data_IF_359182368984
#
_entry.id   IF_359182368984
#
_cell.length_a   1.000
_cell.length_b   1.000
_cell.length_c   1.000
_cell.angle_alpha   90.00
_cell.angle_beta   90.00
_cell.angle_gamma   90.00
#
_symmetry.space_group_name_H-M   'P 1'
#
loop_
_entity.id
_entity.type
_entity.pdbx_description
1 polymer ?
#
# COMPACT_ATOMS: atom_id res chain seq x y z
N UNK A 1 10.39 16.59 2.40
CA UNK A 1 10.66 14.43 2.36
C UNK A 1 10.95 14.66 4.03
N UNK A 2 12.03 15.23 4.34
CA UNK A 2 12.66 14.51 5.51
C UNK A 2 12.07 14.82 6.65
N UNK A 3 10.54 15.78 7.01
CA UNK A 3 9.68 15.89 7.77
C UNK A 3 8.77 14.68 7.77
N UNK A 4 8.28 14.24 7.08
CA UNK A 4 7.68 13.03 6.91
C UNK A 4 8.21 11.70 7.35
N UNK A 5 10.01 11.59 6.57
CA UNK A 5 10.67 10.54 7.29
C UNK A 5 10.89 10.33 8.56
N UNK A 6 10.78 11.77 8.90
CA UNK A 6 11.25 11.57 10.54
C UNK A 6 10.35 11.61 11.37
N UNK A 7 8.68 11.70 10.63
CA UNK A 7 7.68 11.52 11.66
C UNK A 7 7.33 10.19 11.67
N UNK A 8 8.02 9.48 10.41
CA UNK A 8 7.96 7.79 10.10
C UNK A 8 8.03 7.05 12.01
N UNK A 9 9.38 7.88 12.11
CA UNK A 9 10.19 6.94 13.07
C UNK A 9 10.15 7.46 14.56
N UNK A 10 9.30 8.15 14.41
CA UNK A 10 8.73 9.32 15.61
C UNK A 10 7.66 8.43 16.10
N UNK A 11 6.75 8.22 15.78
CA UNK A 11 5.11 7.91 16.05
C UNK A 11 4.99 6.71 16.20
N UNK A 12 5.06 5.50 17.20
CA UNK A 12 4.90 4.20 17.68
C UNK A 12 3.36 3.72 17.57
N UNK A 13 3.07 4.98 17.92
CA UNK A 13 1.15 4.35 18.38
C UNK A 13 0.57 4.73 17.11
N UNK A 14 1.33 5.51 16.29
CA UNK A 14 0.34 5.78 14.74
C UNK A 14 0.44 4.86 14.05
N UNK A 15 1.74 3.83 14.28
CA UNK A 15 2.15 2.71 13.60
C UNK A 15 1.14 1.30 13.96
N UNK A 16 1.02 1.76 15.66
CA UNK A 16 -0.34 0.66 15.86
C UNK A 16 -1.49 0.35 15.23
N UNK A 17 -1.94 1.80 15.24
CA UNK A 17 -3.21 1.79 14.99
C UNK A 17 -3.57 1.68 13.38
N UNK A 18 -2.16 2.08 12.62
CA UNK A 18 -2.51 1.64 10.87
C UNK A 18 -2.51 0.19 10.95
N UNK A 19 -1.26 -0.43 11.52
CA UNK A 19 -1.21 -2.00 11.25
C UNK A 19 -2.78 -2.69 11.67
N UNK A 20 -2.96 -2.56 13.05
CA UNK A 20 -4.67 -2.65 13.79
C UNK A 20 -5.43 -2.67 12.15
N UNK A 21 -5.59 -1.26 11.73
CA UNK A 21 -6.61 -1.08 10.27
C UNK A 21 -5.93 -2.14 9.17
N UNK A 22 -5.09 -2.02 8.74
CA UNK A 22 -4.45 -3.25 7.66
C UNK A 22 -4.88 -4.38 7.92
N UNK A 23 -4.33 -5.02 9.29
CA UNK A 23 -4.36 -6.44 9.79
C UNK A 23 -6.37 -6.88 9.50
N UNK A 24 -7.22 -5.67 10.22
CA UNK A 24 -8.63 -5.93 10.04
C UNK A 24 -9.35 -6.56 8.84
N UNK A 25 -8.68 -5.12 7.79
CA UNK A 25 -8.97 -5.37 6.46
C UNK A 25 -8.30 -6.54 5.82
N UNK A 26 -7.11 -6.93 5.75
CA UNK A 26 -6.68 -7.94 5.32
C UNK A 26 -7.42 -9.15 5.72
N UNK A 27 -8.00 -10.01 7.20
CA UNK A 27 -8.72 -10.36 7.65
C UNK A 27 -10.02 -10.85 7.19
N UNK A 28 -10.34 -9.37 6.90
CA UNK A 28 -11.89 -9.50 6.18
C UNK A 28 -11.92 -9.80 5.00
N UNK A 29 -11.02 -9.27 4.53
CA UNK A 29 -10.82 -9.10 2.22
C UNK A 29 -10.52 -10.48 2.25
N UNK A 30 -10.00 -12.02 3.14
CA UNK A 30 -9.44 -12.59 2.87
C UNK A 30 -10.51 -13.67 3.77
N UNK A 31 -11.22 -13.36 4.45
CA UNK A 31 -12.73 -14.37 4.80
C UNK A 31 -13.06 -15.25 3.93
N UNK A 32 -13.57 -14.72 2.13
CA UNK A 32 -14.19 -15.63 1.45
C UNK A 32 -13.31 -16.77 1.11
N UNK A 33 -11.43 -16.50 1.26
CA UNK A 33 -10.85 -17.97 0.99
C UNK A 33 -10.49 -18.69 2.01
N UNK A 34 -10.52 -17.94 3.57
CA UNK A 34 -10.55 -18.92 4.80
C UNK A 34 -12.36 -20.25 4.71
N UNK A 35 -13.01 -19.35 4.41
CA UNK A 35 -14.67 -20.25 4.05
C UNK A 35 -14.44 -20.97 2.98
N UNK A 36 -13.74 -21.08 2.16
CA UNK A 36 -13.51 -21.62 0.91
C UNK A 36 -12.92 -22.81 1.69
N UNK A 37 -11.71 -22.81 2.24
CA UNK A 37 -10.74 -23.64 2.55
C UNK A 37 -11.20 -24.50 3.82
N UNK A 38 -12.62 -23.79 4.89
CA UNK A 38 -12.93 -24.61 5.17
C UNK A 38 -14.23 -25.53 4.71
N UNK A 39 -14.25 -25.16 3.40
CA UNK A 39 -15.80 -25.74 3.17
C UNK A 39 -15.33 -26.59 1.98
N UNK A 40 -13.95 -26.63 1.40
CA UNK A 40 -13.60 -28.22 0.47
C UNK A 40 -12.60 -28.82 2.05
N UNK A 41 -12.11 -28.40 3.19
CA UNK A 41 -12.43 -29.64 4.37
C UNK A 41 -13.41 -30.13 4.43
N UNK A 42 -14.30 -29.54 5.21
CA UNK A 42 -15.59 -30.01 5.40
C UNK A 42 -16.12 -31.59 4.46
N UNK A 43 -15.84 -31.18 2.92
CA UNK A 43 -16.82 -31.83 1.99
C UNK A 43 -15.60 -33.17 1.68
N UNK A 44 -14.27 -33.02 2.31
CA UNK A 44 -13.18 -34.38 1.85
C UNK A 44 -13.33 -35.15 3.30
N UNK A 45 -13.55 -34.81 4.28
CA UNK A 45 -13.73 -36.10 5.27
C UNK A 45 -12.60 -36.80 5.60
N UNK A 46 -11.62 -36.67 4.95
CA UNK A 46 -10.68 -37.86 5.63
C UNK A 46 -9.45 -37.45 6.50
N UNK A 47 -9.19 -36.23 6.82
CA UNK A 47 -8.06 -35.63 7.96
C UNK A 47 -8.16 -33.62 7.12
N UNK A 48 -8.67 -33.25 8.32
CA UNK A 48 -8.76 -31.77 8.44
C UNK A 48 -7.67 -31.39 8.18
N UNK A 49 -6.85 -31.00 6.83
CA UNK A 49 -5.54 -30.15 6.84
C UNK A 49 -5.99 -28.53 6.17
N UNK A 50 -6.00 -27.88 7.41
CA UNK A 50 -6.29 -26.39 7.20
C UNK A 50 -5.16 -25.55 6.51
N UNK A 51 -3.65 -26.29 6.36
CA UNK A 51 -2.78 -25.62 5.72
C UNK A 51 -2.69 -25.72 4.32
N UNK A 52 -3.11 -27.25 4.13
CA UNK A 52 -3.11 -27.66 2.55
C UNK A 52 -4.59 -26.93 1.65
N UNK A 53 -5.39 -26.76 2.76
CA UNK A 53 -6.73 -26.18 2.44
C UNK A 53 -6.40 -24.73 1.77
N UNK A 54 -5.77 -24.25 2.91
CA UNK A 54 -5.33 -22.91 2.56
C UNK A 54 -4.05 -22.04 1.38
N UNK A 55 -3.49 -23.20 1.51
CA UNK A 55 -2.23 -23.24 0.63
C UNK A 55 -2.86 -23.54 -1.08
N UNK A 56 -4.24 -24.16 -1.15
CA UNK A 56 -4.49 -24.48 -2.26
C UNK A 56 -5.40 -23.30 -2.89
N UNK A 57 -6.11 -23.03 -1.90
CA UNK A 57 -7.06 -21.58 -2.00
C UNK A 57 -5.87 -20.33 -2.41
N UNK A 58 -5.24 -19.87 -1.50
CA UNK A 58 -4.14 -19.08 -1.95
C UNK A 58 -3.20 -19.23 -2.96
N UNK A 59 -2.39 -20.07 -3.00
CA UNK A 59 -1.46 -21.08 -4.19
C UNK A 59 -2.24 -20.75 -5.65
N UNK A 60 -3.54 -20.33 -6.45
CA UNK A 60 -4.27 -20.75 -7.43
C UNK A 60 -3.98 -18.76 -8.25
N UNK A 61 -3.31 -18.05 -7.58
CA UNK A 61 -2.89 -17.24 -7.66
C UNK A 61 -4.08 -16.03 -7.74
N UNK A 62 -4.76 -15.89 -7.03
CA UNK A 62 -6.59 -15.85 -6.71
C UNK A 62 -5.82 -13.97 -5.63
N UNK A 63 -4.71 -13.86 -4.72
CA UNK A 63 -4.09 -13.15 -4.92
C UNK A 63 -4.15 -11.83 -5.11
N UNK A 64 -3.95 -11.69 -6.58
CA UNK A 64 -4.18 -10.33 -7.58
C UNK A 64 -5.32 -10.29 -7.77
N UNK A 65 -6.75 -10.72 -7.50
CA UNK A 65 -8.11 -10.04 -7.11
C UNK A 65 -8.02 -9.78 -5.82
N UNK A 66 -7.43 -10.12 -4.79
CA UNK A 66 -7.52 -9.59 -3.78
C UNK A 66 -6.66 -8.08 -4.01
N UNK A 67 -5.31 -8.10 -4.18
CA UNK A 67 -4.55 -6.97 -4.50
C UNK A 67 -5.46 -5.99 -5.38
N UNK A 68 -6.31 -6.08 -6.46
CA UNK A 68 -7.22 -5.37 -7.24
C UNK A 68 -8.12 -4.73 -6.39
N UNK A 69 -9.02 -5.36 -5.40
CA UNK A 69 -9.66 -4.75 -4.25
C UNK A 69 -9.57 -3.75 -3.43
N UNK A 70 -8.15 -3.68 -3.47
CA UNK A 70 -6.59 -2.88 -2.37
C UNK A 70 -6.82 -1.48 -3.19
N UNK A 71 -6.74 -1.88 -4.45
CA UNK A 71 -6.26 -0.51 -5.37
C UNK A 71 -7.43 0.52 -5.12
N UNK A 72 -9.12 0.30 -5.13
CA UNK A 72 -9.90 1.43 -4.55
C UNK A 72 -9.97 1.86 -3.44
N UNK A 73 -9.54 1.07 -2.57
CA UNK A 73 -9.17 1.26 -1.28
C UNK A 73 -8.16 2.58 -1.22
N UNK A 74 -6.89 2.59 -1.38
CA UNK A 74 -5.84 2.84 -1.80
C UNK A 74 -5.88 4.27 -2.56
N UNK A 75 -6.56 4.35 -3.39
CA UNK A 75 -6.94 5.46 -4.72
C UNK A 75 -7.58 6.42 -3.76
N UNK A 76 -8.70 5.69 -2.88
CA UNK A 76 -9.85 6.64 -1.92
C UNK A 76 -9.01 7.09 -1.17
N UNK A 77 -7.75 6.47 -0.34
CA UNK A 77 -6.76 7.65 0.60
C UNK A 77 -5.95 8.02 0.10
N UNK A 78 -5.42 7.87 -1.13
CA UNK A 78 -4.78 8.88 -1.63
C UNK A 78 -5.25 10.19 -2.34
N UNK A 79 -5.80 9.96 -2.77
CA UNK A 79 -6.77 11.47 -3.46
C UNK A 79 -8.03 11.40 -3.30
N UNK A 80 -8.76 10.96 -2.76
CA UNK A 80 -9.85 11.41 -2.73
C UNK A 80 -10.94 11.79 -1.20
N UNK A 81 -10.08 11.21 -0.52
CA UNK A 81 -10.00 11.55 1.40
C UNK A 81 -10.11 13.14 1.25
N UNK A 82 -11.04 13.48 1.43
CA UNK A 82 -11.46 15.08 2.02
C UNK A 82 -11.03 15.88 2.92
N UNK A 83 -11.19 15.25 3.93
CA UNK A 83 -10.86 15.51 5.58
C UNK A 83 -9.44 15.53 5.99
N UNK A 84 -8.42 15.45 4.85
CA UNK A 84 -7.33 15.38 5.02
C UNK A 84 -6.50 16.34 4.27
N UNK A 85 -5.54 16.72 4.00
CA UNK A 85 -4.47 17.64 3.73
C UNK A 85 -4.02 16.35 2.28
N UNK A 86 -4.11 16.90 1.09
CA UNK A 86 -2.92 15.77 -0.04
C UNK A 86 -1.48 16.76 0.23
N UNK A 87 -0.92 15.94 0.88
CA UNK A 87 0.52 15.93 1.19
C UNK A 87 1.85 15.22 0.24
N UNK A 88 3.14 14.90 0.22
CA UNK A 88 3.87 15.03 -0.87
C UNK A 88 3.89 13.20 -0.94
N UNK A 89 4.10 12.62 0.28
CA UNK A 89 4.03 10.87 0.56
C UNK A 89 2.83 10.40 0.14
N UNK A 90 2.00 11.10 0.27
CA UNK A 90 0.19 10.87 0.04
C UNK A 90 -0.19 10.67 -1.43
N UNK A 91 0.73 11.36 -2.40
CA UNK A 91 0.74 11.81 -4.06
C UNK A 91 1.65 10.84 -3.86
N UNK A 92 2.76 10.40 -3.57
CA UNK A 92 4.14 9.88 -4.50
C UNK A 92 3.08 8.10 -4.27
N UNK A 93 2.53 7.98 -2.89
CA UNK A 93 2.32 6.69 -2.43
C UNK A 93 0.92 6.22 -3.68
N UNK A 94 0.30 7.20 -4.04
CA UNK A 94 -1.24 7.16 -4.72
C UNK A 94 -0.37 7.32 -6.61
N UNK A 95 0.57 7.38 -7.05
CA UNK A 95 1.37 7.78 -8.38
C UNK A 95 1.60 6.49 -8.39
N UNK A 96 2.42 6.08 -7.16
CA UNK A 96 3.33 4.69 -7.31
C UNK A 96 2.04 3.25 -7.75
N UNK A 97 1.08 3.72 -6.67
CA UNK A 97 -0.81 2.72 -6.67
C UNK A 97 -0.94 2.96 -8.31
N UNK A 98 -1.27 3.62 -8.73
CA UNK A 98 -1.42 4.43 -10.24
C UNK A 98 -0.76 3.23 -11.24
N UNK A 99 0.72 3.68 -11.14
CA UNK A 99 1.74 2.97 -12.07
C UNK A 99 1.39 1.40 -11.76
N UNK A 100 1.49 0.88 -10.46
CA UNK A 100 1.19 -0.67 -10.72
C UNK A 100 -0.18 -1.03 -10.45
N UNK A 101 -0.96 -0.51 -10.80
CA UNK A 101 -2.74 -1.07 -10.99
C UNK A 101 -2.58 -1.34 -12.58
N UNK A 102 -2.09 -0.16 -13.77
CA UNK A 102 -1.83 -0.73 -14.88
C UNK A 102 -1.37 -1.53 -15.36
N UNK A 103 -0.16 -1.87 -14.74
CA UNK A 103 0.38 -3.31 -14.95
C UNK A 103 -0.53 -4.35 -14.73
N UNK A 104 -0.79 -4.26 -13.44
CA UNK A 104 -1.62 -5.29 -12.89
C UNK A 104 -3.45 -5.28 -14.05
N UNK A 105 -4.16 -4.54 -14.23
CA UNK A 105 -5.11 -4.51 -15.04
C UNK A 105 -4.60 -5.37 -16.18
N UNK A 106 -3.41 -4.09 -16.83
CA UNK A 106 -3.08 -5.04 -18.26
C UNK A 106 -2.66 -6.60 -18.18
N UNK A 107 -2.35 -6.89 -17.56
CA UNK A 107 -1.91 -8.51 -17.01
C UNK A 107 -2.98 -9.16 -17.11
N UNK A 108 -3.78 -8.77 -16.38
CA UNK A 108 -5.72 -9.35 -16.29
C UNK A 108 -6.22 -9.18 -17.65
N UNK A 109 -6.11 -8.30 -18.52
CA UNK A 109 -6.80 -8.14 -19.52
C UNK A 109 -6.06 -8.78 -20.68
N UNK A 110 -5.18 -8.90 -20.67
CA UNK A 110 -4.08 -10.15 -21.54
C UNK A 110 -4.51 -11.13 -21.64
N UNK A 111 -4.26 -11.92 -19.93
CA UNK A 111 -5.32 -13.18 -19.19
C UNK A 111 -5.55 -13.29 -18.59
N UNK A 112 -7.52 -13.44 -18.40
CA UNK A 112 -8.49 -13.45 -17.42
C UNK A 112 -8.10 -14.51 -16.48
N UNK A 113 -7.23 -15.58 -17.23
CA UNK A 113 -7.06 -16.95 -16.29
C UNK A 113 -6.00 -16.89 -15.36
N UNK A 114 -5.48 -16.13 -15.46
CA UNK A 114 -4.21 -15.60 -13.94
C UNK A 114 -4.54 -15.85 -12.74
N UNK A 115 -6.08 -15.72 -12.50
CA UNK A 115 -6.34 -15.98 -11.20
C UNK A 115 -6.57 -17.78 -10.64
N UNK A 116 -6.17 -18.18 -11.94
CA UNK A 116 -6.12 -20.28 -12.15
C UNK A 116 -4.85 -20.00 -12.11
N UNK A 117 -3.60 -19.68 -12.13
CA UNK A 117 -2.02 -19.86 -12.96
C UNK A 117 -1.53 -20.87 -12.14
N UNK A 118 -1.49 -21.94 -12.31
CA UNK A 118 -0.33 -23.04 -12.00
C UNK A 118 0.70 -22.47 -12.37
N UNK A 119 1.69 -21.82 -12.88
CA UNK A 119 2.95 -20.75 -13.28
C UNK A 119 3.21 -20.81 -11.40
N UNK A 120 4.21 -21.12 -10.83
CA UNK A 120 4.94 -20.94 -9.48
C UNK A 120 5.30 -19.53 -9.69
N UNK A 121 5.79 -18.96 -11.06
CA UNK A 121 6.63 -17.41 -10.97
C UNK A 121 5.47 -16.65 -11.03
N UNK A 122 3.97 -16.59 -11.15
CA UNK A 122 2.81 -15.75 -11.49
C UNK A 122 2.39 -16.04 -9.84
N UNK A 123 2.18 -17.31 -9.38
CA UNK A 123 2.02 -17.69 -7.58
C UNK A 123 2.62 -16.32 -7.10
N UNK A 124 4.08 -17.14 -7.42
CA UNK A 124 4.49 -15.79 -6.06
C UNK A 124 4.90 -14.22 -6.70
N UNK A 125 4.65 -14.04 -7.61
CA UNK A 125 4.51 -12.44 -7.60
C UNK A 125 3.05 -11.66 -7.48
N UNK A 126 1.93 -12.57 -7.17
CA UNK A 126 0.49 -12.36 -6.40
C UNK A 126 0.82 -12.30 -5.23
N UNK A 127 1.75 -13.32 -4.43
CA UNK A 127 2.14 -12.67 -3.11
C UNK A 127 2.64 -11.34 -2.72
N UNK A 128 3.81 -10.90 -3.93
CA UNK A 128 4.59 -9.86 -3.35
C UNK A 128 3.44 -8.75 -3.91
N UNK A 129 2.65 -8.66 -4.64
CA UNK A 129 1.76 -7.73 -5.37
C UNK A 129 0.80 -7.28 -4.19
N UNK A 130 0.21 -8.28 -3.46
CA UNK A 130 -0.50 -8.09 -2.39
C UNK A 130 -0.08 -7.86 -0.99
N UNK A 131 1.21 -8.11 -1.07
CA UNK A 131 1.85 -7.54 0.13
C UNK A 131 2.55 -5.98 0.07
N UNK A 132 3.32 -5.90 -1.38
CA UNK A 132 3.02 -4.16 -1.60
C UNK A 132 2.25 -3.51 -1.33
N UNK A 133 0.88 -3.92 -1.74
CA UNK A 133 -0.31 -3.39 -1.45
C UNK A 133 -0.78 -2.63 0.11
N UNK A 134 -0.48 -4.36 0.57
CA UNK A 134 -1.15 -3.96 1.77
C UNK A 134 -0.19 -2.61 2.55
N UNK A 135 1.20 -3.33 2.11
CA UNK A 135 2.04 -2.15 2.95
C UNK A 135 2.22 -0.55 2.58
N UNK A 136 1.70 -0.49 1.18
CA UNK A 136 1.41 1.21 0.40
C UNK A 136 -0.15 1.76 1.17
N UNK A 137 -1.05 0.83 1.64
CA UNK A 137 -2.34 0.90 2.47
C UNK A 137 -1.68 1.38 3.66
N UNK A 138 -1.03 0.59 4.18
CA UNK A 138 -0.36 0.94 5.83
C UNK A 138 0.01 2.40 5.29
N UNK A 139 0.79 2.43 5.07
CA UNK A 139 1.64 3.68 4.82
C UNK A 139 0.78 5.14 4.41
N UNK A 140 -0.19 4.65 3.70
CA UNK A 140 -0.86 6.28 3.45
C UNK A 140 -2.14 5.98 5.16
N UNK A 141 -2.09 5.52 5.33
CA UNK A 141 -2.94 5.06 6.92
C UNK A 141 -2.08 5.95 7.46
N UNK A 142 -0.91 5.51 8.05
CA UNK A 142 -0.04 6.29 8.98
C UNK A 142 0.01 7.75 8.52
N UNK A 143 0.51 8.10 7.15
CA UNK A 143 0.48 9.67 7.29
C UNK A 143 -0.81 10.09 7.19
N UNK A 144 -2.10 9.81 7.20
CA UNK A 144 -3.31 10.36 7.38
C UNK A 144 -3.58 10.93 8.65
N UNK A 145 -2.64 10.18 9.68
CA UNK A 145 -3.01 10.41 10.91
C UNK A 145 -1.50 11.50 11.32
N UNK A 146 -0.56 11.42 10.46
CA UNK A 146 0.21 12.48 11.10
C UNK A 146 -0.21 13.94 10.34
N UNK A 147 -0.12 15.27 11.23
CA UNK A 147 -0.59 16.26 11.00
C UNK A 147 0.58 17.12 10.23
N UNK A 148 0.00 18.04 9.10
CA UNK A 148 0.71 18.41 8.41
C UNK A 148 1.93 19.43 9.44
N UNK A 149 2.97 19.47 8.84
CA UNK A 149 4.24 20.92 9.51
C UNK A 149 2.89 22.33 9.76
N UNK A 150 3.36 22.48 10.92
CA UNK A 150 2.76 23.94 11.34
C UNK A 150 3.27 24.96 10.87
N UNK A 151 2.82 26.26 10.03
CA UNK A 151 3.25 26.99 9.53
C UNK A 151 4.84 27.75 9.28
N UNK A 152 5.23 27.84 10.44
CA UNK A 152 5.73 28.66 11.40
C UNK A 152 7.87 27.71 10.73
N UNK A 153 7.33 26.37 11.02
CA UNK A 153 8.29 25.28 10.15
C UNK A 153 8.33 26.03 9.00
N UNK A 154 7.65 25.72 8.35
CA UNK A 154 7.17 25.66 6.48
C UNK A 154 7.82 26.75 6.20
N UNK A 155 7.28 28.00 6.61
CA UNK A 155 8.24 29.29 6.52
C UNK A 155 9.56 29.17 6.58
N UNK A 156 10.12 28.81 8.10
CA UNK A 156 11.21 28.65 8.01
C UNK A 156 12.12 27.80 7.01
N UNK A 157 11.69 26.80 6.71
CA UNK A 157 12.29 26.28 5.50
C UNK A 157 12.55 27.14 4.08
N UNK A 158 11.56 27.54 4.19
CA UNK A 158 11.05 28.34 2.83
C UNK A 158 12.37 29.60 3.06
N UNK A 159 12.31 30.53 4.20
CA UNK A 159 13.67 30.93 4.23
C UNK A 159 14.82 30.58 3.90
N UNK A 160 15.16 29.44 4.58
CA UNK A 160 16.35 29.20 4.49
C UNK A 160 16.73 29.03 2.94
N UNK A 161 16.04 27.91 2.63
CA UNK A 161 16.12 28.17 0.74
C UNK A 161 16.64 29.56 0.00
N UNK A 162 15.86 29.99 0.67
CA UNK A 162 15.74 31.82 -0.12
C UNK A 162 17.06 32.22 0.39
N UNK A 163 17.44 31.91 1.56
CA UNK A 163 18.85 32.65 1.92
C UNK A 163 20.26 31.47 1.39
N UNK A 164 19.99 30.33 0.84
CA UNK A 164 20.96 29.92 0.24
C UNK A 164 20.82 29.86 -1.18
N UNK A 165 19.87 29.80 -1.90
CA UNK A 165 19.81 30.77 -3.32
C UNK A 165 20.85 32.09 -3.17
N UNK A 166 20.34 32.89 -2.08
CA UNK A 166 20.85 34.40 -2.53
C UNK A 166 21.91 34.21 -2.64
N UNK A 167 22.86 33.15 -1.65
CA UNK A 167 24.44 32.99 -1.30
C UNK A 167 24.85 32.49 -2.78
N UNK A 168 24.12 31.90 -3.53
CA UNK A 168 24.76 31.25 -4.41
C UNK A 168 24.62 32.33 -6.20
N UNK A 169 23.99 33.33 -5.69
CA UNK A 169 23.61 34.09 -6.34
C UNK A 169 25.10 35.23 -6.60
N UNK A 170 24.83 35.68 -5.25
CA UNK A 170 26.86 36.71 -5.00
C UNK A 170 27.59 35.45 -5.17
N UNK A 171 27.95 34.25 -5.05
CA UNK A 171 28.89 33.35 -4.97
C UNK A 171 29.43 33.36 -6.98
N UNK A 172 28.08 33.10 -7.60
CA UNK A 172 27.88 32.82 -8.58
C UNK A 172 28.11 34.11 -9.91
N UNK A 173 28.37 35.70 -9.02
CA UNK A 173 28.39 36.96 -9.87
C UNK A 173 29.90 37.35 -9.39
N UNK A 174 30.43 36.45 -9.18
CA UNK A 174 31.30 37.10 -8.36
C UNK A 174 32.80 35.51 -9.47
N UNK A 175 32.54 35.45 -10.11
CA UNK A 175 33.27 34.03 -11.08
C UNK A 175 33.40 34.35 -12.30
#
# INVERSE_FOLDING_TARGET
>A
MTYWIRQFFTRPKTHGLALAEVIVTAVIALAPLLITAIAYNYRNEANFDFYAGVKGAIGNGQLFLYAYGLIGTIFWLAFFKWNSPMHGPRRLLGFVTLLASLVIVGMLGLDPTISNAKNKAIVLSSYWTYGAFLFINYLLLFYLEIEPPPPDESLKSGSRKLKLAYRKMEEGQHG
#
